data_IF_916279413130
#
_entry.id   IF_916279413130
#
_cell.length_a   1.000
_cell.length_b   1.000
_cell.length_c   1.000
_cell.angle_alpha   90.00
_cell.angle_beta   90.00
_cell.angle_gamma   90.00
#
_symmetry.space_group_name_H-M   'P 1'
#
loop_
_entity.id
_entity.type
_entity.pdbx_description
1 polymer ?
#
# COMPACT_ATOMS: atom_id res chain seq x y z
N UNK A 1 6.38 -3.61 -11.76
CA UNK A 1 6.10 -3.39 -13.35
C UNK A 1 5.70 -2.15 -13.92
N UNK A 2 4.94 -1.53 -13.08
CA UNK A 2 4.62 -0.12 -13.68
C UNK A 2 5.94 1.01 -13.91
N UNK A 3 6.64 0.98 -12.44
CA UNK A 3 7.77 1.69 -12.27
C UNK A 3 9.06 1.12 -13.45
N UNK A 4 8.96 -0.04 -13.79
CA UNK A 4 9.76 -0.85 -14.86
C UNK A 4 9.45 -0.33 -16.22
N UNK A 5 8.38 -0.34 -16.68
CA UNK A 5 8.08 0.11 -17.84
C UNK A 5 7.90 1.12 -18.37
N UNK A 6 8.00 2.54 -17.33
CA UNK A 6 8.17 3.68 -17.28
C UNK A 6 9.80 3.68 -17.19
N UNK A 7 10.70 3.43 -16.82
CA UNK A 7 12.14 3.51 -16.38
C UNK A 7 12.58 2.93 -17.46
N UNK A 8 12.32 1.93 -18.38
CA UNK A 8 12.97 1.62 -19.74
C UNK A 8 12.08 2.11 -20.97
N UNK A 9 11.61 3.04 -20.69
CA UNK A 9 10.80 4.12 -21.93
C UNK A 9 10.05 3.35 -22.47
N UNK A 10 8.85 2.96 -21.89
CA UNK A 10 7.66 2.03 -22.31
C UNK A 10 8.07 0.74 -23.27
N UNK A 11 8.79 -0.26 -22.92
CA UNK A 11 8.80 -1.43 -23.36
C UNK A 11 8.00 -2.10 -23.53
N UNK A 12 7.21 -2.07 -25.37
CA UNK A 12 6.20 -2.84 -25.69
C UNK A 12 5.65 -4.11 -24.87
N UNK A 13 6.50 -4.81 -24.93
CA UNK A 13 6.45 -6.42 -24.26
C UNK A 13 5.58 -6.01 -22.99
N UNK A 14 5.62 -4.82 -22.30
CA UNK A 14 5.00 -4.92 -20.69
C UNK A 14 3.70 -4.09 -20.77
N UNK A 15 3.46 -3.24 -22.00
CA UNK A 15 2.46 -2.50 -22.23
C UNK A 15 0.84 -3.12 -22.32
N UNK A 16 0.77 -4.48 -23.44
CA UNK A 16 -0.05 -5.51 -23.51
C UNK A 16 -0.39 -6.01 -21.77
N UNK A 17 0.64 -6.41 -21.09
CA UNK A 17 0.05 -6.89 -19.67
C UNK A 17 -0.47 -5.92 -18.72
N UNK A 18 0.03 -4.87 -18.94
CA UNK A 18 -0.31 -2.90 -17.86
C UNK A 18 -1.99 -2.84 -18.85
N UNK A 19 -2.13 -3.22 -19.80
CA UNK A 19 -3.51 -2.94 -20.36
C UNK A 19 -4.59 -4.15 -19.96
N UNK A 20 -4.18 -5.29 -20.19
CA UNK A 20 -4.54 -6.26 -19.71
C UNK A 20 -4.99 -6.05 -17.58
N UNK A 21 -4.32 -5.68 -17.09
CA UNK A 21 -3.96 -5.46 -15.83
C UNK A 21 -4.99 -4.44 -15.56
N UNK A 22 -5.32 -3.07 -16.23
CA UNK A 22 -5.81 -1.95 -16.18
C UNK A 22 -7.59 -2.53 -16.56
N UNK A 23 -8.15 -3.37 -17.57
CA UNK A 23 -9.06 -3.99 -17.97
C UNK A 23 -9.57 -5.03 -16.73
N UNK A 24 -8.47 -5.87 -16.13
CA UNK A 24 -9.10 -6.93 -15.11
C UNK A 24 -9.31 -5.54 -14.15
N UNK A 25 -9.13 -4.89 -13.48
CA UNK A 25 -8.71 -3.94 -12.15
C UNK A 25 -10.41 -3.22 -12.71
N UNK A 26 -10.55 -2.83 -13.67
CA UNK A 26 -12.28 -2.20 -14.18
C UNK A 26 -12.96 -3.36 -13.78
N UNK A 27 -12.91 -4.83 -14.16
CA UNK A 27 -13.67 -5.60 -13.81
C UNK A 27 -14.15 -5.93 -12.43
N UNK A 28 -12.55 -6.10 -11.81
CA UNK A 28 -13.11 -6.34 -10.55
C UNK A 28 -13.63 -5.07 -9.40
N UNK A 29 -13.85 -4.19 -9.59
CA UNK A 29 -14.24 -3.31 -9.18
C UNK A 29 -16.11 -3.38 -9.16
N UNK A 30 -16.58 -4.12 -10.04
CA UNK A 30 -17.78 -4.45 -10.99
C UNK A 30 -18.51 -5.56 -9.97
N UNK A 31 -17.90 -6.56 -9.61
CA UNK A 31 -17.87 -7.70 -8.66
C UNK A 31 -18.51 -7.78 -7.50
N UNK A 32 -19.47 -7.80 -6.95
CA UNK A 32 -19.99 -8.29 -5.62
C UNK A 32 -19.21 -9.42 -4.87
N UNK A 33 -18.57 -9.17 -3.93
CA UNK A 33 -17.54 -9.68 -3.20
C UNK A 33 -18.00 -9.84 -1.50
N UNK A 34 -17.37 -10.60 -0.80
CA UNK A 34 -17.43 -10.74 0.79
C UNK A 34 -17.14 -9.40 1.74
N UNK A 35 -16.21 -8.55 1.10
CA UNK A 35 -15.80 -7.70 1.98
C UNK A 35 -16.85 -6.05 1.88
N UNK A 36 -18.03 -6.41 1.40
CA UNK A 36 -19.33 -5.07 1.26
C UNK A 36 -19.62 -5.20 -0.42
N UNK A 37 -20.75 -3.94 0.26
CA UNK A 37 -21.25 -3.79 -0.91
C UNK A 37 -20.98 -2.98 -1.73
N UNK A 38 -21.11 -2.59 -3.03
CA UNK A 38 -20.44 -1.98 -4.49
C UNK A 38 -21.08 -0.48 -4.34
N UNK A 39 -22.28 -0.70 -3.86
CA UNK A 39 -23.14 0.54 -3.86
C UNK A 39 -22.91 1.89 -3.00
N UNK A 40 -22.22 1.09 -1.57
CA UNK A 40 -21.35 2.29 -1.12
C UNK A 40 -20.01 2.25 -0.87
N UNK A 41 -19.62 1.38 -2.11
CA UNK A 41 -17.84 1.43 -2.09
C UNK A 41 -17.23 0.27 -1.20
N UNK A 42 -17.50 -0.04 -0.22
CA UNK A 42 -17.12 -0.97 0.87
C UNK A 42 -16.18 -2.15 0.34
N UNK A 43 -16.83 -2.65 -0.72
CA UNK A 43 -16.81 -3.89 -1.68
C UNK A 43 -15.52 -3.91 -2.68
N UNK A 44 -14.65 -2.65 -2.74
CA UNK A 44 -13.28 -2.68 -3.07
C UNK A 44 -12.20 -2.86 -2.18
N UNK A 45 -12.64 -2.96 -0.88
CA UNK A 45 -11.85 -3.53 -0.06
C UNK A 45 -11.23 -4.75 -0.25
N UNK A 46 -11.94 -5.72 -0.96
CA UNK A 46 -11.84 -6.92 -1.58
C UNK A 46 -10.41 -7.43 -1.59
N UNK A 47 -9.11 -8.33 -0.73
CA UNK A 47 -8.42 -8.78 -1.26
C UNK A 47 -7.98 -9.57 -2.32
N UNK A 48 -8.94 -10.42 -2.34
CA UNK A 48 -9.04 -11.90 -3.43
C UNK A 48 -10.03 -12.21 -4.23
N UNK A 49 -9.55 -12.16 -4.89
CA UNK A 49 -10.57 -13.15 -6.80
C UNK A 49 -9.73 -14.36 -7.13
N UNK A 50 -10.84 -15.09 -7.81
CA UNK A 50 -10.49 -15.85 -8.70
C UNK A 50 -9.65 -15.97 -9.75
N UNK A 51 -8.62 -16.41 -10.43
CA UNK A 51 -8.33 -16.36 -11.59
C UNK A 51 -8.89 -15.69 -12.99
N UNK A 52 -10.11 -16.83 -12.19
CA UNK A 52 -10.95 -16.04 -13.57
C UNK A 52 -12.37 -14.85 -13.44
N UNK A 53 -11.06 -14.25 -12.67
CA UNK A 53 -12.34 -12.76 -12.42
C UNK A 53 -13.59 -12.62 -11.61
N UNK A 54 -13.95 -14.01 -10.60
CA UNK A 54 -15.31 -14.02 -10.63
C UNK A 54 -14.84 -13.98 -8.51
N UNK A 55 -15.69 -13.74 -8.09
CA UNK A 55 -15.79 -13.63 -6.09
C UNK A 55 -15.26 -15.10 -5.52
N UNK A 56 -14.10 -14.51 -4.97
CA UNK A 56 -13.51 -15.94 -4.30
C UNK A 56 -14.38 -15.36 -2.92
N UNK A 57 -15.08 -16.65 -2.63
CA UNK A 57 -16.32 -16.49 -1.37
C UNK A 57 -15.84 -17.43 -0.24
N UNK A 58 -14.51 -18.05 0.11
CA UNK A 58 -13.73 -18.95 1.03
C UNK A 58 -13.79 -17.88 2.26
N UNK A 59 -13.25 -18.39 3.07
CA UNK A 59 -12.76 -17.64 4.10
C UNK A 59 -11.02 -16.90 3.59
N UNK A 60 -11.15 -15.59 4.18
CA UNK A 60 -9.92 -15.20 4.08
C UNK A 60 -10.10 -13.86 4.95
N UNK A 61 -8.59 -12.75 5.17
CA UNK A 61 -8.99 -12.13 6.17
C UNK A 61 -9.34 -10.32 5.17
N UNK A 62 -10.50 -10.00 5.51
CA UNK A 62 -11.35 -9.04 4.93
C UNK A 62 -11.68 -8.23 5.92
N UNK A 63 -12.05 -7.16 5.25
CA UNK A 63 -11.61 -6.11 4.41
C UNK A 63 -9.82 -6.28 4.28
N UNK A 64 -8.95 -5.52 3.08
CA UNK A 64 -7.73 -5.35 3.13
C UNK A 64 -7.87 -3.77 2.39
N UNK A 65 -7.62 -2.84 3.28
CA UNK A 65 -7.47 -1.50 2.93
C UNK A 65 -6.50 -1.11 2.53
N UNK A 66 -5.30 -1.24 1.84
CA UNK A 66 -4.32 -1.13 1.65
C UNK A 66 -4.13 -1.26 -0.18
N UNK A 67 -5.21 -2.53 -0.51
CA UNK A 67 -4.93 -2.88 -2.16
C UNK A 67 -5.77 -1.58 -2.69
N UNK A 68 -7.13 -0.68 -2.74
CA UNK A 68 -7.44 0.11 -3.54
C UNK A 68 -5.88 1.65 -2.98
N UNK A 69 -5.10 1.62 -2.51
CA UNK A 69 -4.58 2.67 -2.49
C UNK A 69 -3.43 2.54 -3.19
N UNK A 70 -2.83 1.12 -3.19
CA UNK A 70 -1.72 0.87 -3.85
C UNK A 70 -2.29 1.13 -5.28
N UNK A 71 -3.16 0.10 -5.55
CA UNK A 71 -3.77 0.18 -7.21
C UNK A 71 -4.18 1.45 -7.65
N UNK A 72 -4.76 2.69 -6.68
CA UNK A 72 -4.80 3.27 -7.47
C UNK A 72 -3.32 4.43 -7.89
N UNK A 73 -2.25 4.42 -6.89
CA UNK A 73 -0.94 5.10 -6.86
C UNK A 73 -0.22 4.44 -8.11
N UNK A 74 -0.60 3.06 -8.51
CA UNK A 74 0.09 2.25 -9.60
C UNK A 74 -0.25 2.82 -10.72
N UNK A 75 -2.24 3.15 -11.14
CA UNK A 75 -2.52 3.66 -12.18
C UNK A 75 -2.29 4.97 -12.50
N UNK A 76 -1.86 6.06 -11.65
CA UNK A 76 -1.76 7.35 -11.58
C UNK A 76 -0.18 7.14 -11.97
N UNK A 77 0.96 6.46 -11.79
CA UNK A 77 2.21 6.25 -12.30
C UNK A 77 2.07 6.24 -13.72
N UNK A 78 1.36 5.20 -14.38
CA UNK A 78 0.93 5.02 -15.49
C UNK A 78 0.31 6.01 -16.53
N UNK A 79 -1.34 6.53 -15.71
CA UNK A 79 -1.83 8.02 -16.37
C UNK A 79 -0.69 9.15 -16.39
N UNK A 80 -0.30 9.10 -15.56
CA UNK A 80 1.26 10.36 -15.81
C UNK A 80 1.97 10.08 -17.16
N UNK A 81 2.28 9.09 -17.10
CA UNK A 81 2.88 8.71 -18.32
C UNK A 81 2.25 8.58 -19.54
N UNK A 82 0.82 8.44 -19.88
CA UNK A 82 0.46 8.55 -20.49
C UNK A 82 -0.07 9.80 -20.85
N UNK A 83 0.14 10.75 -20.06
CA UNK A 83 -0.60 12.38 -20.20
C UNK A 83 0.80 12.78 -21.25
N UNK A 84 2.11 12.87 -20.69
CA UNK A 84 3.23 12.81 -20.77
C UNK A 84 3.35 12.71 -22.65
N UNK A 85 2.79 11.86 -23.07
CA UNK A 85 2.97 11.31 -24.65
C UNK A 85 1.51 11.74 -24.98
N UNK A 86 0.40 12.66 -24.70
CA UNK A 86 -0.40 13.40 -25.31
C UNK A 86 -1.65 12.34 -25.08
N UNK A 87 -1.97 11.16 -24.54
CA UNK A 87 -2.87 10.27 -24.93
C UNK A 87 -3.86 10.65 -23.31
N UNK A 88 -4.26 11.86 -23.30
CA UNK A 88 -5.20 12.60 -22.53
C UNK A 88 -6.91 11.74 -22.21
N UNK A 89 -6.81 11.30 -23.36
CA UNK A 89 -8.42 10.61 -23.68
C UNK A 89 -8.54 9.30 -23.33
N UNK A 90 -7.63 8.44 -23.50
CA UNK A 90 -7.17 6.88 -22.94
C UNK A 90 -7.51 7.21 -21.64
N UNK A 91 -6.18 8.19 -20.72
CA UNK A 91 -6.25 8.47 -19.32
C UNK A 91 -7.80 8.54 -18.69
N UNK A 92 -8.34 9.90 -19.67
CA UNK A 92 -9.82 10.20 -18.79
C UNK A 92 -11.37 8.54 -19.12
N UNK A 93 -10.96 8.01 -20.25
CA UNK A 93 -11.65 7.45 -20.24
C UNK A 93 -11.28 5.57 -19.27
N UNK A 94 -10.51 5.14 -19.70
CA UNK A 94 -10.02 3.75 -18.82
C UNK A 94 -9.29 3.45 -17.57
N UNK A 95 -8.79 5.01 -17.22
CA UNK A 95 -7.35 4.97 -15.96
C UNK A 95 -8.53 5.46 -14.82
N UNK A 96 -9.13 7.25 -15.06
CA UNK A 96 -9.57 7.55 -14.22
C UNK A 96 -10.74 7.49 -13.34
N UNK A 97 -11.73 6.43 -14.03
CA UNK A 97 -12.99 6.19 -13.39
C UNK A 97 -12.39 4.55 -12.41
N UNK A 98 -11.28 3.78 -12.58
CA UNK A 98 -10.94 2.85 -11.84
C UNK A 98 -9.71 3.90 -10.05
N UNK A 99 -9.06 4.75 -10.40
CA UNK A 99 -8.68 5.22 -9.71
C UNK A 99 -9.43 6.09 -8.47
N UNK A 100 -10.57 7.02 -9.23
CA UNK A 100 -11.56 7.97 -8.63
C UNK A 100 -12.51 6.70 -7.71
N UNK A 101 -12.54 5.65 -8.46
CA UNK A 101 -13.46 4.77 -7.25
C UNK A 101 -12.29 4.22 -5.99
N UNK A 102 -10.96 4.06 -6.15
CA UNK A 102 -10.34 3.84 -5.40
C UNK A 102 -10.00 5.39 -4.11
N UNK A 103 -9.34 6.17 -5.10
CA UNK A 103 -9.58 7.60 -3.91
C UNK A 103 -10.82 7.99 -2.93
N UNK A 104 -11.81 7.32 -3.63
CA UNK A 104 -13.14 7.18 -3.39
C UNK A 104 -13.32 6.60 -2.05
N UNK A 105 -13.12 5.86 -1.99
CA UNK A 105 -12.82 4.26 -0.73
C UNK A 105 -12.23 5.11 -0.06
N UNK A 106 -10.35 5.12 -0.24
CA UNK A 106 -9.68 5.52 0.60
C UNK A 106 -9.92 6.40 1.97
N UNK A 107 -10.68 7.77 1.04
CA UNK A 107 -11.52 8.57 1.96
C UNK A 107 -12.03 8.59 2.61
N UNK A 108 -12.92 7.74 2.12
CA UNK A 108 -14.47 7.29 3.25
C UNK A 108 -13.56 6.02 4.24
N UNK A 109 -13.34 5.37 4.22
CA UNK A 109 -12.82 3.89 4.45
C UNK A 109 -11.47 4.17 5.22
N UNK A 110 -10.23 5.12 5.73
CA UNK A 110 -9.02 4.83 5.80
C UNK A 110 -8.82 4.41 7.22
N UNK A 111 -10.36 5.30 8.14
CA UNK A 111 -10.53 5.50 9.29
C UNK A 111 -10.80 4.03 10.23
N UNK A 112 -10.92 3.07 9.58
CA UNK A 112 -11.61 1.80 9.55
C UNK A 112 -10.91 0.95 9.97
N UNK A 113 -10.72 -0.53 10.35
CA UNK A 113 -9.68 -1.48 10.96
C UNK A 113 -9.77 -2.16 9.52
N UNK A 114 -8.80 -2.76 8.99
CA UNK A 114 -8.90 -3.77 8.73
C UNK A 114 -7.89 -4.85 8.87
N UNK A 115 -7.78 -6.49 7.71
CA UNK A 115 -6.43 -6.87 7.72
C UNK A 115 -5.15 -6.04 7.34
N UNK A 116 -3.85 -6.50 8.02
CA UNK A 116 -2.81 -5.74 7.50
C UNK A 116 -2.20 -6.76 6.45
N UNK A 117 -1.12 -6.42 5.42
CA UNK A 117 -0.49 -6.95 4.55
C UNK A 117 -0.20 -8.42 4.28
N UNK A 118 -0.19 -8.88 6.10
CA UNK A 118 0.09 -10.14 5.96
C UNK A 118 -1.05 -10.71 6.11
N UNK A 119 -2.27 -10.67 5.90
CA UNK A 119 -3.47 -11.12 6.11
C UNK A 119 -3.49 -11.67 8.01
N UNK A 120 -3.28 -11.41 8.76
CA UNK A 120 -3.31 -11.81 9.84
C UNK A 120 -3.58 -11.34 10.99
N UNK A 121 -3.52 -9.87 10.72
CA UNK A 121 -3.80 -8.75 11.79
C UNK A 121 -4.73 -7.99 11.42
N UNK A 122 -6.44 -8.03 12.47
CA UNK A 122 -6.69 -7.52 11.76
C UNK A 122 -6.91 -5.81 12.61
N UNK A 123 -7.13 -4.37 12.41
CA UNK A 123 -6.42 -3.54 12.80
C UNK A 123 -6.12 -2.74 12.13
N UNK A 124 -4.93 -1.40 12.72
CA UNK A 124 -4.97 -0.29 11.26
C UNK A 124 -3.36 -0.54 11.74
N UNK A 125 -3.40 -0.62 10.15
CA UNK A 125 -1.68 -0.89 9.92
C UNK A 125 -0.78 0.93 9.28
N UNK A 126 0.02 0.81 9.95
CA UNK A 126 1.13 1.65 9.84
C UNK A 126 1.68 1.71 7.71
N UNK A 127 1.54 0.47 7.40
CA UNK A 127 1.52 0.71 6.14
C UNK A 127 0.64 0.71 5.05
N UNK A 128 -0.54 0.04 5.48
CA UNK A 128 -2.12 0.61 4.74
C UNK A 128 -1.94 2.05 4.77
N UNK A 129 -2.05 2.63 6.06
CA UNK A 129 -2.07 3.95 6.47
C UNK A 129 -1.16 5.22 5.50
N UNK A 130 0.26 4.60 5.44
CA UNK A 130 1.08 5.17 4.79
C UNK A 130 0.68 5.01 2.85
N UNK A 131 0.45 4.21 2.93
CA UNK A 131 -0.14 3.91 1.49
C UNK A 131 -1.46 4.80 1.23
N UNK A 132 -2.35 4.59 2.02
CA UNK A 132 -3.51 5.64 1.74
C UNK A 132 -2.99 7.06 1.83
N UNK A 133 -2.22 7.57 2.71
CA UNK A 133 -2.17 8.72 2.45
C UNK A 133 -0.91 9.48 0.88
N UNK A 134 -0.17 8.48 0.98
CA UNK A 134 0.42 8.87 -0.75
C UNK A 134 -0.53 8.57 -1.61
N UNK A 135 -1.44 7.85 -1.51
CA UNK A 135 -2.44 7.80 -2.74
C UNK A 135 -3.32 8.90 -3.11
N UNK A 136 -3.57 9.51 -1.60
CA UNK A 136 -4.72 10.60 -2.03
C UNK A 136 -3.55 12.46 -2.21
N UNK A 137 -2.44 11.73 -1.42
CA UNK A 137 -1.87 12.80 -2.07
C UNK A 137 -1.39 12.98 -3.70
N UNK A 138 -1.51 12.44 -4.12
CA UNK A 138 -0.71 12.13 -5.77
C UNK A 138 -2.46 11.92 -6.51
N UNK A 139 -3.01 11.54 -6.00
CA UNK A 139 -4.38 11.66 -6.25
C UNK A 139 -4.98 13.08 -6.59
N UNK A 140 -5.05 14.04 -5.61
CA UNK A 140 -4.87 15.63 -5.93
C UNK A 140 -4.48 15.89 -6.81
N UNK A 141 -2.99 15.52 -7.05
CA UNK A 141 -2.54 16.09 -8.14
C UNK A 141 -3.00 15.59 -9.60
N UNK A 142 -2.93 14.15 -9.70
CA UNK A 142 -3.65 13.51 -10.64
C UNK A 142 -4.95 14.11 -11.36
N UNK A 143 -5.81 14.02 -10.41
CA UNK A 143 -7.12 14.73 -10.85
C UNK A 143 -6.99 16.27 -11.16
N UNK A 144 -6.25 16.90 -10.76
CA UNK A 144 -6.03 18.17 -11.47
C UNK A 144 -5.25 18.66 -12.44
N UNK A 145 -4.42 17.64 -13.03
CA UNK A 145 -4.03 17.30 -14.52
C UNK A 145 -4.79 16.44 -15.45
N UNK A 146 -5.93 16.51 -15.04
CA UNK A 146 -7.03 15.75 -16.07
C UNK A 146 -8.37 17.31 -16.31
N UNK A 147 -8.08 17.94 -14.94
CA UNK A 147 -9.33 19.03 -14.99
C UNK A 147 -10.65 18.51 -14.05
N UNK A 148 -10.00 17.39 -13.40
CA UNK A 148 -10.84 16.91 -12.63
C UNK A 148 -10.34 17.60 -11.33
N UNK A 149 -11.31 16.77 -9.95
CA UNK A 149 -11.14 17.24 -8.36
C UNK A 149 -11.57 15.69 -7.87
N UNK A 150 -10.95 15.95 -6.32
CA UNK A 150 -11.04 14.63 -5.33
C UNK A 150 -11.30 15.67 -4.23
N UNK A 151 -12.26 16.41 -4.23
CA UNK A 151 -12.44 16.88 -2.92
C UNK A 151 -12.31 15.77 -1.72
N UNK A 152 -12.76 14.42 -1.39
CA UNK A 152 -12.19 13.57 -0.75
C UNK A 152 -10.88 13.59 0.07
N UNK A 153 -10.23 13.68 -0.98
CA UNK A 153 -8.62 13.56 -1.03
C UNK A 153 -8.14 14.91 -0.41
N UNK A 154 -8.21 15.94 -0.70
CA UNK A 154 -8.02 17.13 -0.19
C UNK A 154 -8.40 17.08 1.15
N UNK A 155 -9.62 16.84 1.60
CA UNK A 155 -9.87 16.79 3.13
C UNK A 155 -9.65 15.55 4.32
N UNK A 156 -9.42 14.71 3.26
CA UNK A 156 -8.74 13.45 4.07
C UNK A 156 -7.20 13.18 3.88
N UNK A 157 -6.50 13.71 3.20
CA UNK A 157 -5.15 13.67 3.25
C UNK A 157 -4.18 14.07 4.49
N UNK A 158 -4.50 14.93 5.08
CA UNK A 158 -4.24 16.11 6.52
C UNK A 158 -4.54 15.05 7.36
N UNK A 159 -6.10 14.39 7.57
CA UNK A 159 -6.02 13.48 8.83
C UNK A 159 -5.74 12.24 8.63
N UNK A 160 -5.00 11.52 7.57
CA UNK A 160 -4.52 10.41 7.35
C UNK A 160 -2.95 10.08 7.39
N UNK A 161 -2.54 11.84 7.36
CA UNK A 161 -1.03 12.17 7.68
C UNK A 161 -0.49 12.44 9.66
N UNK A 162 -1.81 13.12 9.92
CA UNK A 162 -1.98 13.38 11.80
C UNK A 162 -2.22 12.49 12.34
N UNK A 163 -2.55 11.05 11.44
CA UNK A 163 -3.12 9.76 12.53
C UNK A 163 -1.46 8.86 11.90
N UNK A 164 -0.96 8.79 10.85
CA UNK A 164 0.10 8.30 10.51
C UNK A 164 1.30 8.79 11.08
N UNK A 165 1.31 9.77 12.08
CA UNK A 165 2.30 10.10 13.13
C UNK A 165 2.02 9.60 14.27
N UNK A 166 0.87 8.80 14.85
CA UNK A 166 0.61 8.11 16.34
C UNK A 166 1.42 6.37 15.85
N UNK A 167 1.38 6.11 15.02
CA UNK A 167 2.25 4.74 15.15
C UNK A 167 3.51 5.09 15.57
N UNK A 168 4.01 6.62 15.54
CA UNK A 168 5.55 6.20 15.99
C UNK A 168 5.83 6.89 17.46
N UNK A 169 6.09 5.64 18.05
CA UNK A 169 6.38 5.80 19.74
C UNK A 169 7.49 6.47 20.33
N UNK A 170 8.31 7.22 19.82
CA UNK A 170 9.59 7.60 19.84
C UNK A 170 11.00 6.73 19.40
N UNK A 171 10.54 5.52 19.27
CA UNK A 171 12.02 5.43 19.21
C UNK A 171 12.47 4.17 17.80
N UNK A 172 10.89 3.90 17.22
CA UNK A 172 10.47 2.69 16.20
C UNK A 172 9.10 3.21 15.93
N UNK A 173 8.42 2.89 14.53
CA UNK A 173 7.05 2.32 13.85
C UNK A 173 6.56 1.18 15.35
N UNK A 174 5.12 1.42 15.35
CA UNK A 174 4.61 -0.03 16.18
C UNK A 174 3.86 -0.39 14.70
N UNK A 175 3.64 -1.40 13.81
CA UNK A 175 3.55 -1.64 12.46
C UNK A 175 1.70 -1.96 12.64
N UNK A 176 1.50 -2.26 13.95
CA UNK A 176 -0.10 -2.42 13.94
C UNK A 176 -0.50 -2.23 15.05
N UNK A 177 -1.81 -1.06 15.54
CA UNK A 177 -3.00 -0.81 16.45
C UNK A 177 -3.56 -2.54 16.33
N UNK A 178 -3.20 -3.30 17.18
CA UNK A 178 -4.09 -4.61 17.71
C UNK A 178 -3.36 -5.41 18.71
N UNK A 179 -4.29 -5.89 19.56
CA UNK A 179 -3.18 -7.02 20.54
C UNK A 179 -3.08 -8.45 19.76
N UNK A 180 -2.29 -8.20 18.68
CA UNK A 180 -1.83 -9.40 18.46
C UNK A 180 -0.62 -10.27 19.25
N UNK A 181 -0.24 -10.05 20.14
CA UNK A 181 1.00 -10.42 21.30
C UNK A 181 1.97 -10.16 20.61
N UNK A 182 2.39 -9.11 19.65
CA UNK A 182 3.72 -8.89 18.71
C UNK A 182 4.30 -7.91 19.56
N UNK A 183 5.50 -7.44 19.20
CA UNK A 183 6.78 -6.39 20.04
C UNK A 183 5.72 -4.85 19.34
N UNK A 184 5.47 -4.95 17.56
CA UNK A 184 5.45 -4.52 17.04
C UNK A 184 6.54 -3.47 15.92
N UNK A 185 7.55 -4.61 16.22
CA UNK A 185 8.56 -4.47 14.98
C UNK A 185 8.57 -5.16 14.19
N UNK A 186 8.18 -4.94 12.76
CA UNK A 186 7.59 -5.79 11.28
C UNK A 186 8.40 -4.88 10.56
N UNK A 187 8.90 -6.26 9.56
CA UNK A 187 9.83 -5.35 8.25
C UNK A 187 8.60 -4.43 7.34
N UNK A 188 6.77 -4.82 7.76
CA UNK A 188 6.52 -3.88 7.13
C UNK A 188 6.41 -2.33 6.61
N UNK A 189 6.73 -1.69 8.06
CA UNK A 189 7.20 -0.44 8.19
C UNK A 189 8.23 -0.10 7.33
N UNK A 190 9.25 -1.26 7.30
CA UNK A 190 10.67 -0.89 5.90
C UNK A 190 9.95 -0.72 4.81
N UNK A 191 9.21 -1.62 4.22
CA UNK A 191 8.20 -1.60 2.86
C UNK A 191 7.78 -0.81 2.95
N UNK A 192 6.92 -0.05 3.98
CA UNK A 192 6.15 1.17 3.98
C UNK A 192 7.33 2.68 3.86
N UNK A 193 8.16 2.59 3.96
CA UNK A 193 8.99 3.71 3.72
C UNK A 193 9.31 3.50 2.15
N UNK A 194 9.96 2.11 1.50
CA UNK A 194 10.13 2.09 0.47
C UNK A 194 8.94 2.37 -0.89
N UNK A 195 7.82 2.09 -0.47
CA UNK A 195 6.44 2.04 -1.02
C UNK A 195 5.89 4.04 -1.45
N UNK A 196 6.41 4.31 0.04
CA UNK A 196 6.03 6.00 0.04
C UNK A 196 7.34 6.37 -0.30
N UNK A 197 8.14 5.91 -1.08
CA UNK A 197 9.53 6.82 -1.46
C UNK A 197 9.06 8.09 -2.77
N UNK A 198 9.66 9.32 -2.17
CA UNK A 198 9.02 10.54 -3.05
C UNK A 198 10.66 10.87 -3.34
N UNK A 199 11.58 10.96 -4.32
CA UNK A 199 12.43 11.84 -4.60
C UNK A 199 12.82 13.59 -4.48
N UNK A 200 11.28 14.08 -4.61
CA UNK A 200 11.11 15.37 -4.40
C UNK A 200 11.05 15.45 -2.76
N UNK A 201 10.40 14.80 -1.86
CA UNK A 201 10.23 14.89 -0.79
C UNK A 201 11.17 15.12 0.18
N UNK A 202 12.69 14.94 -0.01
CA UNK A 202 13.79 14.82 0.99
C UNK A 202 13.94 13.61 1.90
N UNK A 203 14.47 14.11 2.59
CA UNK A 203 14.58 13.22 3.71
C UNK A 203 13.03 13.40 4.84
N UNK A 204 12.01 13.91 4.38
CA UNK A 204 10.60 14.15 5.72
C UNK A 204 10.51 13.62 6.53
N UNK A 205 10.73 13.53 7.79
CA UNK A 205 10.19 12.65 8.82
C UNK A 205 8.49 12.22 9.09
N UNK A 206 7.79 13.40 8.31
CA UNK A 206 5.95 12.88 8.58
C UNK A 206 5.85 12.25 7.79
N UNK A 207 6.36 11.74 6.62
CA UNK A 207 6.11 11.02 5.83
C UNK A 207 6.87 9.63 5.61
N UNK A 208 7.85 9.30 6.63
CA UNK A 208 8.44 8.87 6.77
C UNK A 208 9.77 7.94 5.46
N UNK A 209 10.15 9.27 4.36
CA UNK A 209 11.21 8.53 4.24
C UNK A 209 12.00 7.84 3.87
N UNK A 210 12.28 7.31 2.99
CA UNK A 210 14.06 6.32 3.42
C UNK A 210 14.72 6.70 3.92
N UNK A 211 15.60 8.14 3.77
CA UNK A 211 16.59 8.64 4.31
C UNK A 211 16.24 9.23 5.90
N UNK A 212 14.77 9.72 6.26
CA UNK A 212 14.64 10.69 7.08
C UNK A 212 14.79 9.61 8.42
N UNK A 213 15.23 10.64 9.89
CA UNK A 213 15.93 10.13 10.94
C UNK A 213 14.96 9.12 11.47
N UNK A 214 13.47 9.05 11.34
CA UNK A 214 12.42 8.23 12.14
C UNK A 214 12.85 7.07 11.28
N UNK A 215 12.98 7.36 9.77
CA UNK A 215 12.77 6.13 8.82
C UNK A 215 13.87 4.90 9.14
N UNK A 216 15.24 5.74 9.52
CA UNK A 216 16.84 5.32 9.72
C UNK A 216 16.62 4.41 11.30
N UNK A 217 15.94 5.05 12.36
CA UNK A 217 15.73 5.12 13.58
C UNK A 217 14.91 3.57 13.58
N UNK A 218 13.88 3.57 12.89
CA UNK A 218 12.96 2.28 12.66
C UNK A 218 13.81 1.31 12.63
N UNK A 219 14.36 1.51 11.22
CA UNK A 219 15.32 0.51 10.05
C UNK A 219 15.74 0.02 11.18
N UNK A 220 16.96 0.32 11.83
CA UNK A 220 17.47 -0.08 12.90
C UNK A 220 17.09 -0.97 13.74
N UNK A 221 15.86 -0.49 14.74
CA UNK A 221 15.11 -1.39 15.64
C UNK A 221 14.48 -2.47 14.71
N UNK A 222 14.20 -2.29 13.83
CA UNK A 222 13.21 -3.50 13.12
C UNK A 222 14.71 -4.44 12.50
N UNK A 223 15.57 -4.18 12.43
CA UNK A 223 16.84 -5.27 11.89
C UNK A 223 17.57 -5.93 13.08
N UNK A 224 17.52 -4.99 14.14
CA UNK A 224 18.34 -5.30 15.87
C UNK A 224 17.46 -6.85 16.03
N UNK A 225 16.02 -6.36 15.93
CA UNK A 225 15.15 -7.68 16.53
C UNK A 225 15.18 -8.67 15.82
N UNK A 226 15.98 -8.95 14.82
CA UNK A 226 16.32 -10.18 14.29
C UNK A 226 17.90 -10.90 14.33
N UNK A 227 18.56 -9.73 15.20
CA UNK A 227 19.87 -10.24 15.72
C UNK A 227 20.18 -11.78 16.04
N UNK A 228 19.10 -12.14 16.83
CA UNK A 228 18.99 -13.34 17.87
C UNK A 228 18.04 -14.78 17.38
N UNK A 229 17.66 -14.27 16.31
CA UNK A 229 16.37 -14.93 15.57
C UNK A 229 16.99 -15.94 14.73
N UNK A 230 17.55 -15.43 13.74
CA UNK A 230 17.95 -16.78 12.71
C UNK A 230 19.72 -17.25 13.72
N UNK A 231 19.79 -18.26 13.05
CA UNK A 231 21.31 -19.06 13.43
C UNK A 231 22.35 -18.24 12.38
N UNK A 232 21.48 -18.30 11.34
CA UNK A 232 22.63 -17.43 9.69
C UNK A 232 23.02 -16.11 10.39
N UNK A 233 22.32 -15.55 11.46
CA UNK A 233 23.11 -14.13 12.06
C UNK A 233 23.78 -14.17 13.09
N UNK A 234 24.10 -14.94 14.08
CA UNK A 234 24.89 -15.67 15.07
C UNK A 234 26.58 -14.69 15.04
N UNK A 235 26.72 -14.14 15.65
CA UNK A 235 28.64 -13.74 15.23
C UNK A 235 28.56 -12.21 14.97
N UNK A 236 27.52 -11.69 13.61
CA UNK A 236 27.85 -10.68 13.14
C UNK A 236 27.03 -9.40 14.06
N UNK A 237 28.20 -8.41 14.15
CA UNK A 237 28.23 -7.32 14.63
C UNK A 237 27.36 -6.34 14.31
N UNK A 238 27.17 -5.09 15.01
CA UNK A 238 26.07 -4.53 14.82
C UNK A 238 25.94 -3.35 13.16
N UNK A 239 26.78 -3.41 12.42
CA UNK A 239 27.50 -2.51 11.45
C UNK A 239 27.60 -3.99 9.85
N UNK A 240 27.19 -5.23 10.49
CA UNK A 240 26.98 -6.55 9.41
C UNK A 240 25.71 -6.51 8.82
N UNK A 241 25.44 -7.11 7.94
CA UNK A 241 24.22 -7.03 7.44
C UNK A 241 23.30 -8.44 8.03
N UNK A 242 21.82 -8.53 7.97
CA UNK A 242 21.62 -9.78 8.69
C UNK A 242 20.45 -10.25 8.10
N UNK A 243 19.96 -12.01 8.04
CA UNK A 243 18.68 -11.91 7.65
C UNK A 243 17.57 -11.55 8.48
N UNK A 244 16.65 -11.26 7.87
CA UNK A 244 15.43 -10.60 8.26
C UNK A 244 14.01 -11.83 8.17
N UNK A 245 13.08 -11.43 8.79
CA UNK A 245 11.56 -12.26 8.69
C UNK A 245 10.89 -11.18 8.52
N UNK A 246 9.61 -11.57 8.60
CA UNK A 246 8.25 -10.62 8.80
C UNK A 246 8.50 -10.14 10.00
N UNK A 247 8.35 -10.21 10.94
CA UNK A 247 8.59 -9.80 12.38
C UNK A 247 9.15 -10.79 13.38
N UNK A 248 9.68 -10.92 14.46
CA UNK A 248 10.12 -11.54 15.38
C UNK A 248 9.79 -12.43 15.83
N UNK A 249 8.43 -12.48 16.05
CA UNK A 249 7.44 -13.56 16.27
C UNK A 249 6.75 -14.26 15.77
N UNK A 250 7.41 -14.21 14.15
CA UNK A 250 7.01 -14.97 13.43
C UNK A 250 6.97 -16.23 13.39
N UNK A 251 6.19 -17.68 13.50
CA UNK A 251 6.03 -18.93 13.37
C UNK A 251 5.19 -19.61 12.32
N UNK A 252 6.22 -20.36 11.65
CA UNK A 252 5.84 -20.60 9.88
C UNK A 252 4.95 -21.80 10.81
N UNK A 253 3.32 -21.97 10.03
CA UNK A 253 2.52 -22.87 10.43
C UNK A 253 2.39 -23.59 9.51
N UNK A 254 3.02 -23.44 8.21
CA UNK A 254 2.72 -24.82 7.09
C UNK A 254 2.20 -25.64 6.84
N UNK A 255 0.96 -25.09 6.49
CA UNK A 255 0.13 -26.14 5.06
C UNK A 255 -0.79 -26.51 6.94
N UNK A 256 -1.18 -25.28 7.89
CA UNK A 256 -2.90 -25.43 8.30
C UNK A 256 -3.34 -24.12 7.11
N UNK A 257 -4.26 -23.95 6.76
CA UNK A 257 -5.10 -23.19 6.07
C UNK A 257 -5.97 -22.61 7.32
N UNK A 258 -6.38 -21.76 7.14
CA UNK A 258 -6.78 -20.23 7.75
C UNK A 258 -8.08 -21.16 8.44
#
# INVERSE_FOLDING_TARGET
MIDQFIAEDGDSSLESTIQQYISAQAKLQTISNPSGDLSDGSGLGEPKFNVNITAFTGSWGRPQRDGPALRATALIAYGNHLLSSGKQSVVKSNIWPIVQNDLNYVAQYWNQTGFDLWEEVQGSSFFTIAAQHRALVEGIAFAKSLGETCDGCTSQAPQVLCFLQSFWNGTAVISNFADAGRSGLDINSILSSIQVFDPSATCDDSTFQPCSGRALLNHKAVIDSFRSIYKVNSGKGSGSAVALGRYAEDTYQGGNPW
#
